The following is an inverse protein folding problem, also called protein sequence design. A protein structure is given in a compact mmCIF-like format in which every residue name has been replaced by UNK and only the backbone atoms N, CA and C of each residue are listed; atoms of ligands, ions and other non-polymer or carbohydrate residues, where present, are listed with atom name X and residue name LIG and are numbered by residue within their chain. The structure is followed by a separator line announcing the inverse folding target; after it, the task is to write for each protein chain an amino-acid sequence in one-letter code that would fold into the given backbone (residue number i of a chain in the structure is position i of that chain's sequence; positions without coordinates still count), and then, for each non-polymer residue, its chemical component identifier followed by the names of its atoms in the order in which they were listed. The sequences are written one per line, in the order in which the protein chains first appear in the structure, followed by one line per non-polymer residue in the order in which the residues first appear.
data_IF_543622433118
#
_entry.id   IF_543622433118
#
_cell.length_a   1.000
_cell.length_b   1.000
_cell.length_c   1.000
_cell.angle_alpha   90.00
_cell.angle_beta   90.00
_cell.angle_gamma   90.00
#
_symmetry.space_group_name_H-M   'P 1'
#
loop_
_entity.id
_entity.type
_entity.pdbx_description
1 polymer ?
#
# COMPACT_ATOMS: atom_id res chain seq x y z
N UNK A 1 40.89 9.64 19.82
CA UNK A 1 39.96 8.32 19.71
C UNK A 1 38.96 8.21 20.80
N UNK A 2 38.42 9.66 21.27
CA UNK A 2 37.23 9.68 21.58
C UNK A 2 35.69 9.33 20.94
N UNK A 3 35.74 10.35 19.97
CA UNK A 3 34.53 10.30 18.82
C UNK A 3 33.84 9.21 18.24
N UNK A 4 34.49 7.92 18.34
CA UNK A 4 33.92 6.76 17.88
C UNK A 4 33.31 6.17 19.11
N UNK A 5 33.47 6.27 20.15
CA UNK A 5 32.85 5.80 21.57
C UNK A 5 31.38 6.63 21.90
N UNK A 6 31.37 7.96 21.63
CA UNK A 6 30.14 8.58 21.72
C UNK A 6 29.09 8.40 20.57
N UNK A 7 29.39 7.79 19.21
CA UNK A 7 28.56 7.76 18.29
C UNK A 7 28.17 5.89 18.70
N UNK A 8 28.90 4.96 18.89
CA UNK A 8 28.24 3.61 18.62
C UNK A 8 27.86 2.56 19.32
N UNK A 9 27.39 3.43 20.76
CA UNK A 9 27.00 3.01 21.94
C UNK A 9 25.23 3.04 22.02
N UNK A 10 24.69 4.17 21.08
CA UNK A 10 23.30 4.49 21.17
C UNK A 10 22.23 3.16 20.92
N UNK A 11 21.99 2.47 22.36
CA UNK A 11 20.67 0.97 21.75
C UNK A 11 19.73 1.64 21.78
N UNK A 12 19.09 1.40 21.42
CA UNK A 12 17.24 1.15 21.22
C UNK A 12 16.85 0.19 21.05
N UNK A 13 14.79 0.27 21.34
CA UNK A 13 14.22 -0.65 20.48
C UNK A 13 14.40 -0.95 19.43
N UNK A 14 14.15 -1.99 18.80
CA UNK A 14 14.19 -2.35 17.69
C UNK A 14 12.80 -3.40 17.44
N UNK A 15 12.20 -3.30 16.41
CA UNK A 15 11.01 -4.27 16.07
C UNK A 15 11.44 -4.77 14.95
N UNK A 16 11.19 -6.09 14.87
CA UNK A 16 11.15 -6.71 13.68
C UNK A 16 9.84 -7.50 13.36
N UNK A 17 9.84 -7.12 12.14
CA UNK A 17 8.15 -7.59 11.68
C UNK A 17 8.29 -8.43 10.05
N UNK A 18 7.07 -9.00 10.09
CA UNK A 18 7.15 -9.62 8.42
C UNK A 18 7.04 -8.74 7.36
N UNK A 19 7.65 -8.45 6.32
CA UNK A 19 7.25 -7.40 5.12
C UNK A 19 6.00 -7.84 4.40
N UNK A 20 5.56 -9.12 4.68
CA UNK A 20 4.58 -9.07 3.55
C UNK A 20 3.71 -8.25 3.19
N UNK A 21 3.34 -8.60 1.75
CA UNK A 21 2.88 -7.47 1.07
C UNK A 21 3.18 -6.30 1.31
N UNK A 22 3.90 -5.48 2.02
CA UNK A 22 4.48 -4.50 2.63
C UNK A 22 4.49 -3.28 1.10
N UNK A 23 5.97 -3.72 0.36
CA UNK A 23 5.85 -2.63 -1.06
C UNK A 23 4.81 -3.04 -1.64
N UNK A 24 3.85 -3.89 -1.98
CA UNK A 24 2.79 -4.59 -2.78
C UNK A 24 1.71 -4.15 -2.83
N UNK A 25 1.64 -2.98 -1.74
CA UNK A 25 0.15 -2.80 -1.00
C UNK A 25 -0.03 -0.90 -1.07
N UNK A 26 -1.07 -0.78 -1.21
CA UNK A 26 -1.50 0.28 -1.81
C UNK A 26 -1.30 1.55 -0.18
N UNK A 27 -0.70 2.39 1.01
CA UNK A 27 -0.73 2.45 2.09
C UNK A 27 -2.66 3.37 2.29
N UNK A 28 -3.10 3.78 1.66
CA UNK A 28 -4.61 4.61 2.02
C UNK A 28 -5.96 3.69 1.07
N UNK A 29 -5.26 2.70 0.28
CA UNK A 29 -6.74 1.74 0.04
C UNK A 29 -6.83 0.41 0.58
N UNK A 30 -5.42 0.19 0.46
CA UNK A 30 -4.98 -1.56 1.27
C UNK A 30 -5.11 -2.55 -0.49
N UNK A 31 -5.35 -1.63 -1.75
CA UNK A 31 -5.13 -2.18 -2.88
C UNK A 31 -3.92 -2.54 -3.41
N UNK A 32 -3.71 -3.59 -4.48
CA UNK A 32 -2.34 -3.99 -4.98
C UNK A 32 -1.86 -2.85 -5.41
N UNK A 33 -0.59 -2.80 -5.68
CA UNK A 33 -0.04 -2.14 -6.56
C UNK A 33 0.86 -2.60 -7.27
N UNK A 34 1.09 -1.64 -8.61
CA UNK A 34 2.02 -2.13 -9.46
C UNK A 34 3.80 -1.18 -9.59
N UNK A 35 4.35 -2.15 -10.45
CA UNK A 35 5.45 -1.17 -10.51
C UNK A 35 5.03 0.00 -11.70
N UNK A 36 5.37 0.83 -11.62
CA UNK A 36 5.61 1.74 -12.59
C UNK A 36 6.17 1.29 -13.87
N UNK A 37 5.28 2.08 -14.69
CA UNK A 37 6.33 1.45 -16.52
C UNK A 37 6.31 2.73 -17.10
N UNK A 38 7.66 2.72 -17.80
CA UNK A 38 7.87 3.93 -18.35
C UNK A 38 8.48 3.16 -19.82
N UNK A 39 8.53 4.26 -20.97
CA UNK A 39 9.32 3.56 -22.21
C UNK A 39 10.88 4.44 -22.17
N UNK A 40 11.41 3.74 -22.27
CA UNK A 40 13.06 3.91 -22.60
C UNK A 40 13.46 3.39 -23.67
N UNK A 41 14.33 4.21 -24.54
CA UNK A 41 15.23 3.23 -25.69
C UNK A 41 16.49 2.55 -25.32
N UNK A 42 16.52 1.39 -25.42
CA UNK A 42 17.70 0.48 -25.17
C UNK A 42 17.76 -0.14 -26.52
N UNK A 43 19.28 -0.01 -27.30
CA UNK A 43 19.71 -0.61 -28.26
C UNK A 43 18.88 0.24 -29.70
N UNK A 44 18.77 1.49 -29.38
CA UNK A 44 17.72 1.62 -30.72
C UNK A 44 16.17 1.70 -30.83
N UNK A 45 15.71 0.86 -29.90
CA UNK A 45 14.43 0.33 -29.80
C UNK A 45 13.50 0.78 -28.45
N UNK A 46 12.50 1.33 -28.87
CA UNK A 46 11.51 1.56 -27.76
C UNK A 46 11.10 0.53 -27.11
N UNK A 47 11.19 0.46 -25.46
CA UNK A 47 10.73 -0.77 -24.75
C UNK A 47 9.97 0.02 -23.50
N UNK A 48 9.10 -0.72 -23.09
CA UNK A 48 8.50 -0.79 -21.70
C UNK A 48 8.86 -1.43 -21.21
N UNK A 49 10.13 -0.51 -19.95
CA UNK A 49 10.51 -1.25 -18.69
C UNK A 49 9.69 -0.93 -17.67
N UNK A 50 10.24 -1.34 -16.25
CA UNK A 50 9.41 -1.00 -14.91
C UNK A 50 10.71 -0.59 -14.10
N UNK A 51 9.75 0.36 -13.34
CA UNK A 51 10.97 1.30 -12.51
C UNK A 51 11.14 1.19 -11.84
N UNK A 52 12.13 0.29 -11.02
CA UNK A 52 12.18 -0.85 -9.72
C UNK A 52 12.26 0.31 -8.33
N UNK A 53 12.72 1.79 -8.60
CA UNK A 53 11.56 2.40 -7.36
C UNK A 53 10.48 2.87 -7.17
N UNK A 54 9.71 2.80 -8.22
CA UNK A 54 8.31 3.67 -8.53
C UNK A 54 7.20 2.52 -8.13
N UNK A 55 6.53 2.93 -7.39
CA UNK A 55 5.08 2.10 -7.68
C UNK A 55 3.78 3.16 -8.32
N UNK A 56 2.92 2.19 -8.71
CA UNK A 56 1.84 3.12 -9.71
C UNK A 56 0.52 2.49 -8.61
N UNK A 57 -0.13 3.08 -8.52
CA UNK A 57 -1.91 3.16 -7.92
C UNK A 57 -2.89 2.71 -8.99
N UNK A 58 -3.35 1.62 -9.02
CA UNK A 58 -3.87 1.53 -10.78
C UNK A 58 -5.65 1.31 -10.13
N UNK A 59 -6.00 1.29 -8.64
CA UNK A 59 -7.17 1.25 -8.06
C UNK A 59 -7.99 2.71 -8.40
N UNK A 60 -9.25 2.79 -9.34
CA UNK A 60 -10.22 3.62 -9.94
C UNK A 60 -10.70 4.19 -8.76
N UNK A 61 -10.75 3.95 -6.89
CA UNK A 61 -11.62 4.45 -6.00
C UNK A 61 -9.80 5.23 -5.29
N UNK A 62 -9.07 4.93 -5.81
CA UNK A 62 -7.52 6.32 -5.46
C UNK A 62 -7.62 7.19 -5.01
N UNK A 63 -7.59 8.16 -4.15
CA UNK A 63 -7.80 9.33 -4.24
C UNK A 63 -6.89 10.38 -4.83
N UNK A 64 -6.30 10.18 -4.95
CA UNK A 64 -4.72 10.81 -5.58
C UNK A 64 -4.98 10.60 -7.59
N UNK A 65 -5.58 9.60 -7.66
CA UNK A 65 -5.76 9.34 -9.26
C UNK A 65 -7.12 10.29 -9.63
N UNK A 66 -8.02 11.48 -8.72
CA UNK A 66 -8.25 12.63 -9.41
C UNK A 66 -7.46 13.40 -9.74
N UNK A 67 -6.31 13.62 -9.31
CA UNK A 67 -5.18 14.99 -9.38
C UNK A 67 -4.19 13.96 -10.40
N UNK A 68 -4.03 12.76 -10.66
CA UNK A 68 -2.64 12.65 -11.83
C UNK A 68 -1.63 12.22 -10.77
N UNK A 69 -1.47 11.93 -9.51
CA UNK A 69 -0.53 11.69 -8.64
C UNK A 69 -0.83 10.57 -8.59
N UNK A 70 -0.36 9.57 -9.21
CA UNK A 70 -0.49 7.98 -9.75
C UNK A 70 0.69 7.14 -8.65
N UNK A 71 1.73 7.91 -8.75
CA UNK A 71 2.94 7.21 -8.35
C UNK A 71 3.52 7.82 -7.70
N UNK A 72 4.02 6.54 -6.22
CA UNK A 72 4.78 6.75 -5.01
C UNK A 72 6.63 6.04 -5.49
N UNK A 73 7.19 6.32 -4.60
CA UNK A 73 8.14 5.58 -4.13
C UNK A 73 7.95 4.62 -3.38
N UNK A 74 8.20 3.27 -3.93
CA UNK A 74 8.23 2.10 -3.09
C UNK A 74 8.75 1.60 -1.62
N UNK A 75 9.63 2.37 -1.36
CA UNK A 75 10.61 2.12 0.14
C UNK A 75 9.75 2.73 0.68
N UNK A 76 9.44 4.01 0.57
CA UNK A 76 8.67 5.47 1.63
C UNK A 76 7.33 4.29 1.39
N UNK A 77 6.55 3.48 0.91
CA UNK A 77 5.31 2.99 0.54
C UNK A 77 5.31 1.85 1.51
N UNK A 78 6.71 1.28 1.31
CA UNK A 78 6.67 -0.24 2.25
C UNK A 78 7.41 0.16 3.16
N UNK A 79 7.70 1.16 4.11
CA UNK A 79 8.38 1.52 5.48
C UNK A 79 6.92 1.55 6.00
N UNK A 80 6.46 2.22 5.52
CA UNK A 80 4.64 2.86 5.40
C UNK A 80 3.94 1.23 5.72
N UNK A 81 3.89 0.89 5.15
CA UNK A 81 3.34 -0.31 5.75
C UNK A 81 4.17 -1.30 6.73
N UNK A 82 5.10 -1.72 6.92
CA UNK A 82 6.03 -2.52 7.91
C UNK A 82 5.44 -1.45 9.28
N UNK A 83 5.22 -0.42 9.42
CA UNK A 83 4.83 0.15 10.52
C UNK A 83 2.91 -0.11 10.68
N UNK A 84 2.45 -0.28 9.86
CA UNK A 84 0.96 -0.16 9.99
C UNK A 84 0.94 -2.07 10.09
N UNK A 85 1.51 -2.71 9.38
CA UNK A 85 1.17 -4.48 9.74
C UNK A 85 1.55 -4.35 10.97
N UNK A 86 2.76 -4.55 11.77
CA UNK A 86 2.95 -4.26 13.17
C UNK A 86 1.99 -3.65 14.08
N UNK A 87 1.49 -2.05 13.65
CA UNK A 87 0.41 -1.44 14.72
C UNK A 87 -1.43 -2.41 14.79
N UNK A 88 -0.99 -3.14 13.06
CA UNK A 88 -2.43 -4.35 13.57
C UNK A 88 -1.94 -5.23 14.25
N UNK A 89 -1.19 -6.03 14.01
CA UNK A 89 -1.02 -7.28 15.47
C UNK A 89 -1.08 -6.81 16.50
N UNK A 90 -0.78 -5.32 16.96
CA UNK A 90 -1.05 -4.88 18.35
C UNK A 90 -2.55 -4.90 18.19
N UNK A 91 -3.36 -4.22 17.86
CA UNK A 91 -4.71 -4.36 17.73
C UNK A 91 -5.44 -5.17 17.85
N UNK A 92 -4.88 -6.59 16.70
CA UNK A 92 -5.95 -7.60 16.66
C UNK A 92 -5.50 -8.34 18.38
N UNK A 93 -6.32 -9.01 18.46
CA UNK A 93 -7.23 -9.75 19.61
C UNK A 93 -6.40 -10.93 19.48
N UNK A 94 -6.14 -11.61 18.17
CA UNK A 94 -5.04 -12.83 18.12
C UNK A 94 -3.73 -12.83 17.88
N UNK A 95 -3.18 -11.63 18.25
CA UNK A 95 -2.06 -11.15 17.54
C UNK A 95 -1.65 -11.61 16.15
N UNK A 96 -2.32 -11.34 15.52
CA UNK A 96 -1.97 -11.90 13.53
C UNK A 96 -1.83 -10.60 13.00
N UNK A 97 -1.47 -10.00 12.17
CA UNK A 97 -1.69 -9.24 11.55
C UNK A 97 -2.81 -8.67 10.48
N UNK A 98 -3.60 -8.22 10.77
CA UNK A 98 -4.75 -7.78 10.34
C UNK A 98 -4.54 -7.62 8.70
N UNK A 99 -5.55 -7.44 7.78
CA UNK A 99 -5.53 -7.68 6.24
C UNK A 99 -5.20 -6.29 5.82
N UNK A 100 -3.99 -5.75 4.93
CA UNK A 100 -3.74 -6.73 3.96
C UNK A 100 -2.76 -7.53 4.18
N UNK A 101 -2.11 -7.75 5.48
CA UNK A 101 -0.98 -7.87 6.11
C UNK A 101 -0.59 -9.26 6.23
N UNK A 102 -2.10 -10.11 6.25
CA UNK A 102 -2.04 -11.70 6.74
C UNK A 102 -1.77 -12.22 5.77
N UNK A 103 -0.71 -13.74 6.05
CA UNK A 103 -0.80 -14.37 5.49
C UNK A 103 -2.04 -15.37 5.02
N UNK A 104 -2.64 -15.82 4.51
CA UNK A 104 -3.89 -16.50 4.22
C UNK A 104 -5.35 -16.23 4.47
N UNK A 105 -5.43 -15.00 4.54
CA UNK A 105 -6.47 -13.72 4.71
C UNK A 105 -7.20 -13.86 3.30
N UNK A 106 -8.34 -14.84 3.48
CA UNK A 106 -9.28 -14.53 2.25
C UNK A 106 -9.55 -13.22 2.20
N UNK A 107 -9.29 -12.54 1.20
CA UNK A 107 -9.56 -10.67 1.22
C UNK A 107 -10.55 -10.71 0.68
N UNK A 108 -11.55 -11.31 0.56
CA UNK A 108 -12.84 -11.27 0.57
C UNK A 108 -13.55 -11.64 1.83
N UNK A 109 -13.39 -11.60 2.63
CA UNK A 109 -13.60 -11.40 4.47
C UNK A 109 -13.89 -10.17 4.87
N UNK A 110 -12.79 -9.45 3.74
CA UNK A 110 -12.67 -8.32 4.76
C UNK A 110 -13.51 -7.09 3.23
N UNK A 111 -14.18 -7.46 2.55
CA UNK A 111 -15.32 -6.49 1.82
C UNK A 111 -16.29 -6.22 2.74
N UNK A 112 -16.39 -6.43 3.73
CA UNK A 112 -17.07 -5.60 4.84
C UNK A 112 -16.63 -4.41 5.33
N UNK A 113 -15.04 -4.30 4.83
CA UNK A 113 -15.25 -2.64 5.08
C UNK A 113 -15.34 -1.87 3.88
N UNK A 114 -15.61 -2.45 3.05
CA UNK A 114 -16.40 -1.46 1.92
C UNK A 114 -18.09 -1.47 1.50
N UNK A 115 -18.09 -2.46 2.53
CA UNK A 115 -20.14 -2.75 2.81
C UNK A 115 -20.59 -1.64 3.92
N UNK A 116 -19.53 -1.59 5.13
CA UNK A 116 -19.71 -0.60 5.72
C UNK A 116 -19.21 0.74 5.54
N UNK A 117 -18.79 1.56 4.68
CA UNK A 117 -18.68 2.80 3.43
C UNK A 117 -19.69 3.02 3.36
N UNK A 118 -20.39 1.80 2.43
CA UNK A 118 -21.59 2.19 1.91
C UNK A 118 -22.64 2.65 2.85
N UNK A 119 -22.65 1.62 3.58
CA UNK A 119 -23.80 1.85 5.00
C UNK A 119 -23.46 3.13 5.76
N UNK A 120 -22.32 3.88 5.90
CA UNK A 120 -22.09 5.49 6.52
C UNK A 120 -22.01 6.32 5.82
N UNK A 121 -21.78 6.04 4.24
CA UNK A 121 -22.20 7.20 2.95
C UNK A 121 -23.23 7.14 1.89
N UNK A 122 -24.62 7.23 2.59
CA UNK A 122 -25.71 7.40 1.54
C UNK A 122 -25.81 8.03 0.59
N UNK A 123 -24.90 9.19 0.21
CA UNK A 123 -25.23 10.27 -0.59
C UNK A 123 -24.24 10.95 -1.49
N UNK A 124 -23.17 9.73 -1.84
CA UNK A 124 -22.23 10.41 -3.18
C UNK A 124 -21.89 9.52 -4.26
N UNK A 125 -23.38 8.54 -3.92
CA UNK A 125 -23.26 7.84 -5.56
C UNK A 125 -24.58 8.52 -6.47
N UNK A 126 -24.33 9.17 -7.94
CA UNK A 126 -24.82 9.34 -8.89
C UNK A 126 -25.73 8.44 -9.19
N UNK A 127 -27.27 9.04 -9.19
CA UNK A 127 -28.52 7.65 -9.60
C UNK A 127 -28.75 8.18 -10.91
N UNK A 128 -27.09 7.87 -11.28
CA UNK A 128 -27.78 7.99 -13.12
C UNK A 128 -27.10 6.17 -14.49
N UNK A 129 -27.84 5.61 -14.12
CA UNK A 129 -27.92 4.49 -15.06
C UNK A 129 -28.50 3.10 -14.93
N UNK A 130 -30.09 3.72 -14.71
CA UNK A 130 -30.74 2.33 -15.16
C UNK A 130 -31.79 2.48 -15.94
N UNK A 131 -31.25 2.30 -17.48
CA UNK A 131 -31.73 2.59 -19.09
C UNK A 131 -32.30 0.58 -19.27
N UNK A 132 -33.93 0.50 -18.50
CA UNK A 132 -34.58 -0.26 -18.95
C UNK A 132 -34.62 -0.76 -20.52
N UNK A 133 -34.57 -1.26 -21.16
CA UNK A 133 -34.59 -1.77 -22.75
C UNK A 133 -34.08 -0.64 -23.90
#
# INVERSE_FOLDING_TARGET
MKKIQEQHRIYGYVGITNEYNTSKTCLFCFSRVVLHRTCQTIDGRKQVVCLNGVIEYIHPQYPARRINHTTRERDANAAANIALSEASVILAADCQPLPPFRHDANHTRYNLANELLSVVTPELVPRDSIRDE
#
